data_IF_179797951825
#
_entry.id   IF_179797951825
#
_cell.length_a   1.000
_cell.length_b   1.000
_cell.length_c   1.000
_cell.angle_alpha   90.00
_cell.angle_beta   90.00
_cell.angle_gamma   90.00
#
_symmetry.space_group_name_H-M   'P 1'
#
loop_
_entity.id
_entity.type
_entity.pdbx_description
1 polymer ?
#
# COMPACT_ATOMS: atom_id res chain seq x y z
N UNK A 1 31.10 21.95 -57.96
CA UNK A 1 30.84 21.71 -56.45
C UNK A 1 29.71 22.27 -56.56
N UNK A 2 28.78 21.04 -56.05
CA UNK A 2 27.40 21.35 -56.06
C UNK A 2 26.93 20.77 -54.59
N UNK A 3 26.57 21.81 -53.30
CA UNK A 3 26.41 21.31 -51.74
C UNK A 3 25.13 21.51 -52.24
N UNK A 4 24.51 20.14 -51.80
CA UNK A 4 22.58 20.05 -51.86
C UNK A 4 22.87 20.15 -50.49
N UNK A 5 22.33 21.24 -49.94
CA UNK A 5 22.37 21.44 -48.29
C UNK A 5 20.72 20.57 -48.03
N UNK A 6 20.85 19.46 -47.43
CA UNK A 6 19.36 18.63 -46.95
C UNK A 6 19.01 19.62 -45.83
N UNK A 7 17.49 20.38 -45.77
CA UNK A 7 17.37 21.00 -44.65
C UNK A 7 16.55 19.48 -43.83
N UNK A 8 16.88 19.40 -42.91
CA UNK A 8 16.53 18.16 -41.67
C UNK A 8 15.52 19.00 -40.89
N UNK A 9 13.88 18.52 -41.61
CA UNK A 9 12.51 18.83 -40.71
C UNK A 9 12.81 18.17 -39.31
N UNK A 10 13.25 18.15 -38.01
CA UNK A 10 12.64 17.07 -37.40
C UNK A 10 11.56 17.59 -36.67
N UNK A 11 10.15 17.24 -36.63
CA UNK A 11 8.98 17.88 -36.18
C UNK A 11 8.92 17.71 -34.98
N UNK A 12 9.20 18.51 -34.10
CA UNK A 12 9.23 19.06 -32.85
C UNK A 12 7.70 18.26 -32.43
N UNK A 13 7.82 17.07 -32.17
CA UNK A 13 6.46 16.36 -31.11
C UNK A 13 5.94 17.35 -30.60
N UNK A 14 4.47 18.39 -31.07
CA UNK A 14 3.54 18.47 -30.13
C UNK A 14 3.11 17.72 -29.34
N UNK A 15 3.68 17.94 -28.02
CA UNK A 15 3.03 17.38 -26.49
C UNK A 15 1.39 17.24 -26.88
N UNK A 16 0.63 16.32 -27.13
CA UNK A 16 -0.83 16.55 -26.76
C UNK A 16 -1.61 16.77 -25.40
N UNK A 17 -1.68 18.28 -25.61
CA UNK A 17 -2.26 18.62 -24.14
C UNK A 17 -3.76 18.55 -24.05
N UNK A 18 -4.56 17.69 -24.76
CA UNK A 18 -5.95 17.47 -24.67
C UNK A 18 -6.07 16.15 -25.08
N UNK A 19 -6.86 15.65 -24.09
CA UNK A 19 -7.42 13.93 -24.09
C UNK A 19 -9.09 14.26 -24.31
N UNK A 20 -9.88 13.38 -24.64
CA UNK A 20 -11.05 12.76 -24.50
C UNK A 20 -11.44 12.17 -23.17
N UNK A 21 -10.33 11.37 -22.30
CA UNK A 21 -10.21 10.51 -21.48
C UNK A 21 -9.37 11.07 -20.60
N UNK A 22 -9.01 11.51 -19.69
CA UNK A 22 -7.81 11.71 -18.58
C UNK A 22 -7.53 10.25 -17.39
N UNK A 23 -6.95 9.77 -16.55
CA UNK A 23 -7.13 8.82 -16.23
C UNK A 23 -5.47 9.33 -15.21
N UNK A 24 -6.24 9.57 -13.14
CA UNK A 24 -5.10 9.79 -12.48
C UNK A 24 -4.88 8.80 -12.33
N UNK A 25 -3.58 7.90 -11.46
CA UNK A 25 -3.18 6.81 -11.24
C UNK A 25 -3.23 5.85 -12.25
N UNK A 26 -2.11 4.92 -12.28
CA UNK A 26 -1.82 3.63 -13.35
C UNK A 26 -1.68 2.31 -12.39
N UNK A 27 -2.42 2.51 -10.84
CA UNK A 27 -2.75 1.08 -9.62
C UNK A 27 -3.80 0.60 -10.58
N UNK A 28 -4.20 -0.52 -9.98
CA UNK A 28 -6.01 -1.68 -10.27
C UNK A 28 -6.78 -0.96 -11.17
N UNK A 29 -7.30 0.31 -10.32
CA UNK A 29 -8.40 0.84 -10.92
C UNK A 29 -8.32 2.11 -11.87
N UNK A 30 -6.90 2.74 -12.03
CA UNK A 30 -6.56 3.08 -13.21
C UNK A 30 -6.69 2.07 -14.90
N UNK A 31 -5.73 1.15 -14.69
CA UNK A 31 -5.35 0.43 -15.78
C UNK A 31 -6.37 -0.30 -15.80
N UNK A 32 -7.71 -0.72 -14.88
CA UNK A 32 -8.91 -1.48 -15.33
C UNK A 32 -10.07 -0.35 -15.93
N UNK A 33 -10.04 0.93 -15.77
CA UNK A 33 -10.70 1.72 -16.61
C UNK A 33 -9.64 1.92 -17.77
N UNK A 34 -8.56 2.16 -18.24
CA UNK A 34 -7.83 2.42 -19.18
C UNK A 34 -7.91 1.14 -20.21
N UNK A 35 -7.99 -0.16 -19.46
CA UNK A 35 -8.44 -1.28 -20.16
C UNK A 35 -9.63 -1.41 -21.10
N UNK A 36 -10.50 -0.81 -20.11
CA UNK A 36 -12.23 -0.94 -20.42
C UNK A 36 -12.34 0.13 -21.65
N UNK A 37 -11.89 1.27 -21.82
CA UNK A 37 -11.81 2.55 -22.89
C UNK A 37 -11.02 2.31 -23.54
N UNK A 38 -9.52 1.89 -23.97
CA UNK A 38 -9.18 2.01 -24.80
C UNK A 38 -9.00 1.01 -25.84
N UNK A 39 -10.44 0.25 -25.59
CA UNK A 39 -11.41 -0.73 -26.68
C UNK A 39 -12.37 -0.05 -27.13
N UNK A 40 -13.01 1.29 -26.95
CA UNK A 40 -13.67 2.48 -26.98
C UNK A 40 -13.60 3.23 -27.87
N UNK A 41 -12.42 3.94 -27.53
CA UNK A 41 -12.17 5.84 -27.85
C UNK A 41 -11.03 5.03 -29.18
N UNK A 42 -10.73 6.02 -29.95
CA UNK A 42 -9.76 5.87 -30.52
C UNK A 42 -8.38 6.22 -30.10
N UNK A 43 -6.98 5.58 -31.05
CA UNK A 43 -6.24 5.99 -30.64
C UNK A 43 -5.94 7.60 -30.06
N UNK A 44 -5.17 7.91 -29.32
CA UNK A 44 -4.37 8.76 -28.95
C UNK A 44 -6.00 9.54 -27.85
N UNK A 45 -6.74 9.10 -27.37
CA UNK A 45 -7.77 9.72 -26.80
C UNK A 45 -7.78 9.88 -25.55
N UNK A 46 -6.77 8.58 -24.81
CA UNK A 46 -6.85 8.23 -23.46
C UNK A 46 -5.39 8.40 -23.03
N UNK A 47 -5.42 9.55 -22.36
CA UNK A 47 -4.12 9.73 -21.19
C UNK A 47 -4.22 8.71 -19.82
N UNK A 48 -3.25 7.96 -19.56
CA UNK A 48 -3.21 7.82 -17.82
C UNK A 48 -1.93 8.38 -17.15
N UNK A 49 -2.28 9.46 -16.19
CA UNK A 49 -0.85 10.04 -15.20
C UNK A 49 -0.19 9.12 -14.23
N UNK A 50 0.79 8.99 -14.11
CA UNK A 50 1.37 8.18 -12.97
C UNK A 50 2.86 8.42 -13.24
N UNK A 51 3.41 8.75 -12.26
CA UNK A 51 4.96 8.69 -12.51
C UNK A 51 5.97 7.30 -12.00
N UNK A 52 4.85 6.21 -11.12
CA UNK A 52 5.70 5.03 -10.77
C UNK A 52 6.22 4.34 -12.45
N UNK A 53 7.51 3.79 -12.46
CA UNK A 53 7.77 3.00 -13.61
C UNK A 53 7.24 1.57 -13.14
N UNK A 54 6.84 0.86 -12.35
CA UNK A 54 6.97 -0.46 -11.46
C UNK A 54 5.35 -0.51 -11.28
N UNK A 55 4.66 -1.53 -11.73
CA UNK A 55 3.05 -1.73 -11.10
C UNK A 55 3.44 -3.17 -10.31
N UNK A 56 2.63 -2.78 -9.17
CA UNK A 56 2.50 -3.91 -8.39
C UNK A 56 1.37 -4.19 -7.82
N UNK A 57 1.15 -5.88 -7.64
CA UNK A 57 0.27 -6.30 -7.26
C UNK A 57 0.26 -6.57 -5.58
N UNK A 58 -0.52 -5.52 -5.31
CA UNK A 58 -0.40 -5.15 -3.22
C UNK A 58 -0.59 -6.48 -2.34
N UNK A 59 -1.87 -6.61 -2.77
CA UNK A 59 -2.61 -7.81 -2.21
C UNK A 59 -1.52 -9.44 -1.91
N UNK A 60 -0.18 -9.03 -2.52
CA UNK A 60 0.45 -10.58 -2.63
C UNK A 60 1.66 -10.22 -1.48
N UNK A 61 1.93 -9.21 -1.10
CA UNK A 61 2.23 -8.50 0.10
C UNK A 61 2.08 -9.33 1.32
N UNK A 62 0.94 -9.78 1.57
CA UNK A 62 0.61 -10.63 2.64
C UNK A 62 1.07 -11.74 2.93
N UNK A 63 1.08 -12.50 1.41
CA UNK A 63 1.48 -13.31 1.32
C UNK A 63 2.98 -14.21 1.20
N UNK A 64 4.06 -12.49 0.34
CA UNK A 64 5.61 -12.02 0.90
C UNK A 64 5.81 -12.29 2.30
N UNK A 65 5.17 -11.81 3.33
CA UNK A 65 5.03 -11.23 4.93
C UNK A 65 6.00 -12.96 5.28
N UNK A 66 4.73 -13.66 4.75
CA UNK A 66 4.50 -15.24 4.98
C UNK A 66 5.57 -16.62 4.27
N UNK A 67 6.37 -15.48 3.23
CA UNK A 67 7.64 -16.53 2.75
C UNK A 67 6.55 -17.35 1.69
N UNK A 68 5.43 -17.33 1.40
CA UNK A 68 4.94 -17.61 0.22
C UNK A 68 5.07 -17.20 -1.30
N UNK A 69 5.70 -15.88 -1.59
CA UNK A 69 5.91 -15.70 -2.83
C UNK A 69 6.92 -14.58 -2.14
N UNK A 70 8.19 -13.60 -3.19
CA UNK A 70 8.53 -12.72 -2.95
C UNK A 70 8.20 -11.64 -2.96
N UNK A 71 8.79 -10.52 -2.67
CA UNK A 71 7.94 -8.91 -3.20
C UNK A 71 8.34 -8.63 -4.92
N UNK A 72 9.22 -9.07 -5.04
CA UNK A 72 9.77 -8.95 -6.60
C UNK A 72 8.39 -9.67 -7.74
N UNK A 73 8.23 -10.85 -7.52
CA UNK A 73 6.91 -11.54 -8.03
C UNK A 73 5.92 -10.65 -8.38
N UNK A 74 6.00 -9.64 -7.34
CA UNK A 74 4.70 -9.48 -7.28
C UNK A 74 4.80 -7.78 -8.32
N UNK A 75 6.09 -7.87 -9.19
CA UNK A 75 6.13 -6.14 -9.67
C UNK A 75 6.42 -6.80 -11.17
N UNK A 76 5.64 -5.78 -11.86
CA UNK A 76 6.19 -5.97 -13.54
C UNK A 76 6.16 -4.18 -13.89
N UNK A 77 6.82 -3.86 -15.23
CA UNK A 77 7.23 -3.03 -15.63
C UNK A 77 5.94 -2.56 -16.12
N UNK A 78 5.79 -1.06 -15.73
CA UNK A 78 4.58 -0.16 -15.77
C UNK A 78 3.60 -0.59 -17.50
N UNK A 79 4.70 -0.19 -17.66
CA UNK A 79 4.58 -0.21 -19.85
C UNK A 79 3.87 -1.33 -20.05
N UNK A 80 4.22 -2.72 -19.48
CA UNK A 80 3.90 -3.82 -19.75
C UNK A 80 2.21 -3.73 -19.74
N UNK A 81 1.99 -3.56 -18.71
CA UNK A 81 0.77 -2.71 -17.92
C UNK A 81 -0.24 -1.69 -18.59
N UNK A 82 0.47 -0.90 -19.59
CA UNK A 82 -0.52 0.15 -20.39
C UNK A 82 -0.93 -0.48 -21.29
N UNK A 83 -2.42 -0.18 -21.92
CA UNK A 83 -3.31 -0.47 -23.04
C UNK A 83 -2.28 0.25 -23.90
N UNK A 84 -2.17 -0.30 -25.09
CA UNK A 84 -1.49 0.08 -26.38
C UNK A 84 -2.16 1.16 -27.07
N UNK A 85 -3.47 1.37 -26.94
CA UNK A 85 -4.31 2.83 -27.02
C UNK A 85 -4.70 4.14 -26.07
N UNK A 86 -3.34 4.12 -25.27
CA UNK A 86 -3.47 4.43 -23.53
C UNK A 86 -1.66 5.23 -24.01
N UNK A 87 -1.96 6.96 -23.90
CA UNK A 87 -0.34 7.63 -23.34
C UNK A 87 -0.33 7.41 -22.30
N UNK A 88 0.84 6.89 -21.60
CA UNK A 88 1.13 7.32 -20.55
C UNK A 88 2.10 8.40 -20.25
N UNK A 89 1.39 9.03 -19.29
CA UNK A 89 2.01 10.25 -19.18
C UNK A 89 2.47 10.16 -17.46
N UNK A 90 4.57 10.13 -17.89
CA UNK A 90 4.86 9.73 -16.88
C UNK A 90 5.06 11.08 -15.61
N UNK A 91 4.06 11.13 -15.11
CA UNK A 91 4.33 12.68 -14.29
C UNK A 91 3.24 12.79 -12.99
N UNK A 92 3.27 13.62 -12.26
CA UNK A 92 2.73 13.62 -10.93
C UNK A 92 1.24 14.68 -11.03
N UNK A 93 0.37 14.28 -11.21
CA UNK A 93 -0.64 14.90 -11.29
C UNK A 93 -1.23 16.26 -9.51
N UNK A 94 -0.31 17.28 -9.93
CA UNK A 94 0.14 18.06 -8.86
C UNK A 94 -1.44 18.88 -8.54
N UNK A 95 -2.45 19.17 -9.14
CA UNK A 95 -3.71 19.91 -9.01
C UNK A 95 -4.32 19.68 -10.11
N UNK A 96 -5.93 19.30 -9.95
CA UNK A 96 -7.23 19.33 -10.44
C UNK A 96 -7.78 20.70 -10.25
N UNK A 97 -8.60 21.40 -11.61
CA UNK A 97 -9.01 22.66 -11.93
C UNK A 97 -10.08 21.46 -11.98
N UNK A 98 -11.27 21.15 -11.78
CA UNK A 98 -12.49 20.98 -12.42
C UNK A 98 -13.26 21.39 -13.53
N UNK A 99 -13.29 22.93 -13.05
CA UNK A 99 -13.96 24.63 -13.34
C UNK A 99 -13.40 24.51 -14.77
N UNK A 100 -11.71 24.06 -15.12
CA UNK A 100 -11.41 24.16 -16.38
C UNK A 100 -11.05 23.01 -17.06
N UNK A 101 -11.23 21.99 -16.18
CA UNK A 101 -11.55 20.29 -16.99
C UNK A 101 -9.88 20.31 -17.30
N UNK A 102 -9.43 20.47 -16.11
CA UNK A 102 -7.53 20.72 -16.38
C UNK A 102 -7.01 20.07 -14.90
N UNK A 103 -5.70 19.24 -15.46
CA UNK A 103 -4.89 18.86 -14.52
C UNK A 103 -3.56 19.77 -14.57
N UNK A 104 -2.64 20.16 -13.90
CA UNK A 104 -1.57 20.60 -13.82
C UNK A 104 -0.70 19.27 -13.20
N UNK A 105 0.39 19.17 -13.58
CA UNK A 105 1.51 18.18 -13.51
C UNK A 105 2.87 18.61 -12.63
N UNK A 106 3.38 17.70 -12.07
CA UNK A 106 4.59 18.79 -11.32
C UNK A 106 5.73 19.42 -12.12
N UNK A 107 5.54 18.93 -13.17
CA UNK A 107 6.39 19.85 -14.46
C UNK A 107 5.71 20.77 -15.02
N UNK A 108 4.88 21.51 -14.41
CA UNK A 108 4.20 23.00 -15.45
C UNK A 108 3.07 22.52 -16.64
N UNK A 109 3.12 21.12 -16.83
CA UNK A 109 2.33 21.00 -17.89
C UNK A 109 1.23 21.12 -17.31
N UNK A 110 0.19 21.45 -18.29
CA UNK A 110 -1.74 20.99 -18.49
C UNK A 110 -2.36 20.59 -19.26
N UNK A 111 -3.01 19.55 -19.06
CA UNK A 111 -3.56 18.70 -19.52
C UNK A 111 -5.26 18.56 -19.16
N UNK A 112 -5.34 19.38 -20.65
CA UNK A 112 -6.99 19.49 -20.59
C UNK A 112 -7.98 17.90 -20.98
N UNK A 113 -9.21 18.12 -20.86
CA UNK A 113 -9.57 16.65 -21.18
C UNK A 113 -11.27 16.64 -20.67
N UNK A 114 -11.93 16.27 -21.84
CA UNK A 114 -13.58 15.69 -21.68
C UNK A 114 -13.89 15.19 -20.30
N UNK A 115 -13.43 14.09 -19.75
CA UNK A 115 -13.69 13.14 -18.83
C UNK A 115 -12.17 13.07 -17.95
N UNK A 116 -12.79 13.12 -16.89
CA UNK A 116 -11.73 12.46 -15.69
C UNK A 116 -11.76 11.49 -14.91
N UNK A 117 -10.86 10.16 -14.74
CA UNK A 117 -11.33 9.77 -14.27
C UNK A 117 -10.24 9.70 -12.94
N UNK A 118 -10.37 9.84 -11.27
CA UNK A 118 -9.50 9.95 -10.34
C UNK A 118 -9.15 8.18 -9.59
N UNK A 119 -8.36 7.55 -9.55
CA UNK A 119 -7.65 6.70 -9.54
C UNK A 119 -6.55 6.35 -8.50
N UNK A 120 -6.18 7.83 -7.80
CA UNK A 120 -4.67 7.88 -7.12
C UNK A 120 -4.39 6.83 -5.92
N UNK A 121 -5.41 6.19 -5.49
CA UNK A 121 -5.12 4.85 -4.43
C UNK A 121 -5.53 5.82 -3.10
N UNK A 122 -4.59 5.55 -1.94
CA UNK A 122 -4.49 5.98 -0.73
C UNK A 122 -2.68 5.99 -0.31
N UNK A 123 -2.66 6.74 0.28
CA UNK A 123 -1.26 7.05 0.78
C UNK A 123 -1.21 6.41 2.11
N UNK A 124 -0.20 6.17 2.33
CA UNK A 124 0.29 5.21 3.54
C UNK A 124 1.40 6.44 4.50
N UNK A 125 0.87 6.65 5.24
CA UNK A 125 1.17 7.87 6.70
C UNK A 125 1.86 7.35 7.83
N UNK A 126 3.25 6.81 7.45
CA UNK A 126 3.65 6.24 8.92
C UNK A 126 3.80 7.46 10.09
N UNK A 127 4.10 8.40 9.41
CA UNK A 127 5.09 9.81 10.12
C UNK A 127 3.81 10.02 10.92
N UNK A 128 2.63 9.75 11.21
CA UNK A 128 0.85 9.81 12.08
C UNK A 128 1.94 9.09 13.44
N UNK A 129 2.67 7.95 13.06
CA UNK A 129 3.26 7.12 14.16
C UNK A 129 4.33 7.92 14.68
N UNK A 130 4.49 8.27 15.91
CA UNK A 130 6.23 8.64 16.51
C UNK A 130 7.23 7.39 16.60
N UNK A 131 8.00 7.68 16.05
CA UNK A 131 9.46 6.47 16.08
C UNK A 131 9.09 5.47 15.12
N UNK A 132 7.60 5.61 14.34
CA UNK A 132 7.93 4.36 13.57
C UNK A 132 8.10 4.41 12.41
N UNK A 133 8.97 5.30 11.54
CA UNK A 133 9.57 5.32 10.30
C UNK A 133 10.94 5.05 10.50
N UNK A 134 11.45 5.49 11.87
CA UNK A 134 12.81 5.16 12.59
C UNK A 134 13.50 3.30 12.53
N UNK A 135 11.87 3.20 13.86
CA UNK A 135 12.00 2.01 13.87
C UNK A 135 11.51 0.89 12.68
N UNK A 136 10.91 1.40 11.40
CA UNK A 136 11.01 0.60 10.08
C UNK A 136 12.20 0.59 9.33
N UNK A 137 12.85 1.68 9.27
CA UNK A 137 14.33 2.07 8.73
C UNK A 137 15.14 1.27 9.11
N UNK A 138 15.49 1.45 10.43
CA UNK A 138 16.80 0.82 11.38
C UNK A 138 16.03 -0.25 12.18
N UNK A 139 15.25 -0.65 12.37
CA UNK A 139 14.57 -1.97 13.41
C UNK A 139 13.80 -2.93 12.59
N UNK A 140 14.30 -3.60 11.41
CA UNK A 140 13.71 -4.51 10.09
C UNK A 140 13.23 -5.92 11.08
N UNK A 141 14.18 -6.61 12.08
CA UNK A 141 14.10 -7.51 13.04
C UNK A 141 12.51 -7.63 13.88
N UNK A 142 12.74 -5.78 13.99
CA UNK A 142 11.51 -6.22 15.12
C UNK A 142 10.07 -5.32 14.97
N UNK A 143 10.60 -4.25 14.29
CA UNK A 143 9.07 -4.01 13.59
C UNK A 143 9.34 -3.53 12.12
N UNK A 144 8.17 -4.62 11.17
CA UNK A 144 8.16 -4.48 10.04
C UNK A 144 6.38 -4.21 9.67
N UNK A 145 6.23 -4.07 8.24
CA UNK A 145 4.84 -3.98 7.57
C UNK A 145 4.36 -4.48 5.97
N UNK A 146 3.64 -4.84 6.41
CA UNK A 146 3.15 -5.36 4.68
C UNK A 146 2.42 -4.24 3.73
N UNK A 147 2.82 -3.39 3.89
CA UNK A 147 1.69 -2.00 3.57
C UNK A 147 2.42 -1.18 2.54
N UNK A 148 4.07 -1.53 2.58
CA UNK A 148 4.70 -0.55 1.18
C UNK A 148 5.48 -1.81 0.74
N UNK A 149 6.30 -1.51 -0.56
CA UNK A 149 7.35 -2.45 -0.88
C UNK A 149 8.33 -2.44 0.19
N UNK A 150 8.79 -1.52 0.07
CA UNK A 150 9.96 -0.89 0.74
C UNK A 150 10.35 -2.01 2.20
N UNK A 151 8.91 -2.03 2.89
CA UNK A 151 8.86 -2.72 4.41
C UNK A 151 8.47 -4.16 4.47
N UNK A 152 7.47 -4.58 3.30
CA UNK A 152 6.87 -5.77 2.92
C UNK A 152 8.26 -6.77 2.41
N UNK A 153 9.35 -6.78 2.27
CA UNK A 153 10.55 -7.27 1.69
C UNK A 153 11.31 -7.95 2.86
N UNK A 154 10.90 -6.96 4.35
CA UNK A 154 11.76 -7.32 5.79
C UNK A 154 10.97 -8.13 6.44
N UNK A 155 9.65 -8.41 6.34
CA UNK A 155 8.30 -8.85 6.93
C UNK A 155 8.72 -10.40 7.21
N UNK A 156 8.75 -11.25 6.12
CA UNK A 156 9.39 -12.67 6.08
C UNK A 156 10.40 -12.74 6.94
N UNK A 157 11.52 -12.46 7.22
CA UNK A 157 12.71 -12.49 7.60
C UNK A 157 12.60 -12.33 8.90
N UNK A 158 11.50 -11.22 9.61
CA UNK A 158 11.33 -10.82 10.90
C UNK A 158 10.62 -11.97 11.30
N UNK A 159 9.65 -12.09 10.90
CA UNK A 159 8.59 -13.56 11.09
C UNK A 159 9.05 -14.75 11.27
N UNK A 160 10.48 -15.00 10.18
CA UNK A 160 10.72 -16.70 10.45
C UNK A 160 12.02 -16.50 11.44
N UNK A 161 12.58 -15.58 11.77
CA UNK A 161 13.66 -15.35 12.87
C UNK A 161 13.40 -15.25 13.93
N UNK A 162 11.94 -14.95 14.17
CA UNK A 162 11.57 -14.19 15.63
C UNK A 162 11.48 -15.74 16.69
N UNK A 163 12.06 -15.88 17.74
CA UNK A 163 11.86 -16.92 18.88
C UNK A 163 11.08 -17.22 19.79
N UNK A 164 10.88 -15.79 20.30
CA UNK A 164 9.87 -16.00 21.89
C UNK A 164 9.33 -14.86 21.99
N UNK A 165 8.49 -14.29 22.90
CA UNK A 165 8.41 -12.98 23.09
C UNK A 165 7.26 -12.52 23.27
N UNK A 166 6.51 -11.13 22.53
CA UNK A 166 5.50 -10.85 22.23
C UNK A 166 5.47 -10.82 20.76
N UNK A 167 4.04 -10.85 19.82
CA UNK A 167 4.28 -10.18 18.54
C UNK A 167 3.24 -9.61 18.63
N UNK A 168 3.03 -7.92 18.04
CA UNK A 168 1.69 -7.28 18.41
C UNK A 168 1.80 -7.00 16.67
N UNK A 169 0.05 -6.64 16.41
CA UNK A 169 -0.46 -6.95 15.24
C UNK A 169 -1.30 -5.20 15.31
N UNK A 170 -1.10 -4.65 14.21
CA UNK A 170 -1.89 -3.65 14.71
C UNK A 170 -3.28 -2.93 13.79
N UNK A 171 -3.91 -1.99 13.83
CA UNK A 171 -4.60 -1.62 13.24
C UNK A 171 -5.20 0.04 12.95
N UNK A 172 -4.87 0.72 12.24
CA UNK A 172 -5.16 2.17 12.82
C UNK A 172 -6.34 2.60 12.52
N UNK A 173 -6.64 4.48 13.35
CA UNK A 173 -7.69 4.37 13.77
C UNK A 173 -8.38 5.35 12.27
N UNK A 174 -7.38 5.28 11.38
CA UNK A 174 -8.19 5.42 9.56
C UNK A 174 -8.72 4.57 8.87
N UNK A 175 -9.44 5.36 7.69
CA UNK A 175 -9.43 4.34 6.57
C UNK A 175 -8.34 3.34 6.18
N UNK A 176 -8.24 2.19 5.50
CA UNK A 176 -7.05 1.21 5.61
C UNK A 176 -7.46 0.78 4.01
N UNK A 177 -6.71 0.35 2.70
CA UNK A 177 -6.91 -0.62 2.17
C UNK A 177 -7.06 -2.03 2.32
N UNK A 178 -7.54 -2.82 2.24
CA UNK A 178 -7.63 -4.27 2.38
C UNK A 178 -7.71 -4.32 3.83
N UNK A 179 -8.68 -4.23 4.75
CA UNK A 179 -9.23 -4.21 6.54
C UNK A 179 -8.72 -5.45 7.02
N UNK A 180 -8.77 -6.55 6.14
CA UNK A 180 -8.17 -8.29 6.80
C UNK A 180 -7.16 -8.09 6.44
N UNK A 181 -5.72 -7.10 5.57
CA UNK A 181 -4.32 -7.38 5.82
C UNK A 181 -3.56 -7.37 7.13
N UNK A 182 -4.41 -6.66 8.02
CA UNK A 182 -3.43 -7.03 9.08
C UNK A 182 -3.75 -8.26 10.26
N UNK A 183 -4.96 -8.57 10.50
CA UNK A 183 -5.15 -9.75 10.77
C UNK A 183 -4.58 -11.54 10.16
N UNK A 184 -4.82 -11.11 8.56
CA UNK A 184 -4.18 -12.18 7.55
C UNK A 184 -2.45 -12.37 7.94
N UNK A 185 -1.95 -11.49 8.11
CA UNK A 185 -0.72 -11.56 8.32
C UNK A 185 -0.41 -12.16 10.00
N UNK A 186 -0.65 -11.36 10.89
CA UNK A 186 -1.21 -12.16 11.94
C UNK A 186 -1.43 -13.71 12.03
N UNK A 187 -2.24 -13.92 11.19
CA UNK A 187 -2.74 -15.45 11.24
C UNK A 187 -1.51 -16.61 10.62
N UNK A 188 -1.17 -15.69 9.79
CA UNK A 188 0.32 -16.57 9.06
C UNK A 188 1.35 -16.45 9.88
N UNK A 189 1.55 -15.38 10.48
CA UNK A 189 2.70 -15.35 11.74
C UNK A 189 2.85 -16.55 12.28
N UNK A 190 1.51 -16.33 13.53
CA UNK A 190 1.16 -17.54 14.55
C UNK A 190 1.63 -18.68 13.83
N UNK A 191 1.49 -18.75 12.65
CA UNK A 191 1.16 -20.72 11.39
C UNK A 191 2.96 -20.75 11.69
N UNK A 192 3.41 -19.97 11.14
CA UNK A 192 4.69 -19.58 11.10
C UNK A 192 5.25 -20.33 12.49
N UNK A 193 4.93 -19.29 13.74
CA UNK A 193 5.73 -19.87 14.55
C UNK A 193 5.74 -20.81 15.24
N UNK A 194 4.09 -21.76 14.83
CA UNK A 194 4.07 -23.01 15.21
C UNK A 194 5.30 -24.05 14.42
N UNK A 195 4.88 -24.08 12.87
CA UNK A 195 6.31 -24.17 12.20
C UNK A 195 7.37 -24.52 12.84
N UNK A 196 8.08 -23.14 13.30
CA UNK A 196 9.38 -22.95 13.97
C UNK A 196 9.13 -23.47 15.25
N UNK A 197 8.30 -23.98 15.74
CA UNK A 197 8.56 -24.58 17.56
C UNK A 197 8.64 -23.34 18.35
N UNK A 198 8.58 -22.15 18.20
CA UNK A 198 8.40 -20.92 19.32
C UNK A 198 6.98 -20.71 19.59
N UNK A 199 5.54 -21.25 19.32
CA UNK A 199 4.55 -20.44 19.38
C UNK A 199 4.40 -20.56 20.88
N UNK A 200 4.53 -21.34 21.86
CA UNK A 200 4.46 -22.02 23.00
C UNK A 200 5.31 -20.58 23.71
N UNK A 201 6.12 -19.97 23.48
CA UNK A 201 6.96 -19.11 23.75
C UNK A 201 6.51 -17.83 23.24
N UNK A 202 5.60 -17.52 22.56
CA UNK A 202 4.88 -16.61 22.28
C UNK A 202 3.40 -16.25 22.33
N UNK A 203 3.53 -14.47 22.72
CA UNK A 203 2.05 -13.77 22.90
C UNK A 203 2.29 -13.03 21.84
N UNK A 204 0.86 -13.72 20.79
CA UNK A 204 0.35 -13.19 20.00
C UNK A 204 -0.88 -11.98 20.33
N UNK A 205 -0.82 -10.98 19.96
CA UNK A 205 -1.67 -9.64 20.24
C UNK A 205 -2.70 -8.85 19.00
N UNK A 206 -3.45 -8.79 19.41
CA UNK A 206 -3.53 -7.84 17.89
C UNK A 206 -4.56 -6.54 18.72
N UNK A 207 -3.68 -5.78 18.48
CA UNK A 207 -4.38 -4.43 19.08
C UNK A 207 -5.02 -3.50 17.55
N UNK A 208 -6.65 -3.46 17.77
CA UNK A 208 -7.12 -3.18 16.72
C UNK A 208 -7.98 -1.76 17.09
N UNK A 209 -7.81 -0.74 16.12
CA UNK A 209 -8.87 0.81 16.78
C UNK A 209 -10.19 0.29 16.86
N UNK A 210 -10.57 -0.87 15.55
CA UNK A 210 -11.75 -1.37 15.38
C UNK A 210 -12.82 -1.67 16.93
N UNK A 211 -14.05 -1.64 16.83
CA UNK A 211 -14.96 -2.37 18.25
C UNK A 211 -15.05 -3.63 18.31
N UNK A 212 -14.63 -4.22 16.67
CA UNK A 212 -15.08 -5.29 16.54
C UNK A 212 -13.93 -6.46 15.26
N UNK A 213 -13.82 -7.70 15.64
CA UNK A 213 -12.49 -8.05 14.79
C UNK A 213 -12.97 -8.18 12.79
N UNK A 214 -14.41 -8.07 12.29
CA UNK A 214 -14.95 -7.79 11.14
C UNK A 214 -15.64 -7.41 11.29
N UNK A 215 -16.19 -6.41 10.20
CA UNK A 215 -17.54 -5.52 9.70
C UNK A 215 -18.50 -6.64 9.75
N UNK A 216 -18.27 -7.98 9.21
CA UNK A 216 -19.49 -8.59 8.85
C UNK A 216 -19.90 -9.93 10.01
N UNK A 217 -20.89 -9.72 10.51
CA UNK A 217 -21.31 -10.77 11.69
C UNK A 217 -20.85 -12.18 11.69
N UNK A 218 -21.14 -12.74 9.99
CA UNK A 218 -21.08 -14.12 9.90
C UNK A 218 -19.23 -13.97 9.75
N UNK A 219 -18.38 -13.47 9.42
CA UNK A 219 -17.36 -13.26 9.23
C UNK A 219 -16.31 -13.34 10.60
N UNK A 220 -16.92 -12.61 11.51
CA UNK A 220 -16.44 -11.81 12.62
C UNK A 220 -16.66 -13.48 13.49
N UNK A 221 -17.90 -13.95 13.55
CA UNK A 221 -17.47 -14.98 14.82
C UNK A 221 -16.90 -16.45 14.01
N UNK A 222 -16.58 -16.44 12.80
CA UNK A 222 -15.33 -17.53 12.39
C UNK A 222 -14.18 -17.27 12.84
N UNK A 223 -14.19 -15.85 12.91
CA UNK A 223 -12.34 -15.34 12.90
C UNK A 223 -12.40 -15.21 14.75
N UNK A 224 -13.59 -15.18 15.49
CA UNK A 224 -13.42 -15.27 16.85
C UNK A 224 -13.16 -16.88 17.46
N UNK A 225 -13.46 -17.67 16.87
CA UNK A 225 -13.41 -19.23 17.02
C UNK A 225 -11.96 -18.96 16.44
N UNK A 226 -11.02 -18.84 15.39
CA UNK A 226 -9.88 -18.84 15.60
C UNK A 226 -8.85 -18.21 16.14
N UNK A 227 -9.68 -17.10 16.81
CA UNK A 227 -9.08 -16.37 17.79
C UNK A 227 -8.64 -17.22 19.24
N UNK A 228 -10.29 -17.53 19.67
CA UNK A 228 -10.32 -18.60 20.78
C UNK A 228 -9.32 -19.85 20.59
N UNK A 229 -9.10 -20.58 19.37
CA UNK A 229 -8.51 -21.64 19.04
C UNK A 229 -6.86 -21.38 19.17
N UNK A 230 -6.43 -20.42 18.88
CA UNK A 230 -5.41 -20.06 18.64
C UNK A 230 -4.37 -19.28 19.99
N UNK A 231 -5.11 -19.16 20.41
CA UNK A 231 -5.09 -18.22 21.73
C UNK A 231 -4.63 -16.81 21.62
N UNK A 232 -5.13 -16.30 20.96
CA UNK A 232 -4.88 -14.64 20.03
C UNK A 232 -5.50 -13.54 21.20
N UNK A 233 -4.40 -13.21 21.51
CA UNK A 233 -4.63 -11.87 23.01
C UNK A 233 -5.59 -10.49 21.71
N UNK A 234 -6.64 -10.03 21.73
CA UNK A 234 -7.58 -9.33 20.83
C UNK A 234 -7.68 -7.90 21.49
N UNK A 235 -7.29 -7.23 21.62
CA UNK A 235 -7.96 -5.99 22.32
C UNK A 235 -8.29 -5.04 20.98
N UNK A 236 -9.81 -4.53 21.57
CA UNK A 236 -10.51 -3.80 20.58
C UNK A 236 -9.88 -2.01 21.43
N UNK A 237 -10.27 -1.34 20.61
CA UNK A 237 -10.20 0.46 20.55
C UNK A 237 -8.88 0.69 21.08
N UNK A 238 -8.08 0.22 20.59
CA UNK A 238 -6.55 0.12 20.88
C UNK A 238 -5.66 1.19 19.46
N UNK A 239 -5.74 2.55 19.41
CA UNK A 239 -4.79 2.75 18.34
C UNK A 239 -3.61 2.78 18.30
N UNK A 240 -2.33 2.54 17.46
CA UNK A 240 -0.86 2.17 17.80
C UNK A 240 -0.83 4.21 17.35
N UNK A 241 0.17 4.71 18.43
CA UNK A 241 0.79 6.31 18.04
C UNK A 241 1.76 6.51 18.37
N UNK A 242 3.15 6.04 18.83
CA UNK A 242 4.27 5.72 19.35
C UNK A 242 4.79 4.52 19.37
N UNK A 243 5.86 4.02 18.57
CA UNK A 243 7.00 3.24 18.75
C UNK A 243 8.53 3.83 19.16
N UNK A 244 8.78 3.03 20.24
CA UNK A 244 10.05 2.74 20.68
C UNK A 244 10.97 2.21 20.40
N UNK A 245 11.69 1.82 19.43
CA UNK A 245 12.56 0.99 19.18
C UNK A 245 13.87 0.67 19.89
N UNK A 246 14.25 1.67 20.62
CA UNK A 246 15.02 1.63 21.42
C UNK A 246 14.72 0.76 23.25
N UNK A 247 13.67 1.31 23.74
CA UNK A 247 12.86 0.06 24.89
C UNK A 247 12.48 -0.95 24.32
N UNK A 248 11.82 -1.17 22.85
CA UNK A 248 10.82 -2.14 22.27
C UNK A 248 9.39 -1.97 23.27
N UNK A 249 9.34 -0.65 22.97
CA UNK A 249 8.13 -0.32 23.79
C UNK A 249 7.13 0.08 22.43
N UNK A 250 5.62 -0.21 22.40
CA UNK A 250 4.79 0.28 21.52
C UNK A 250 3.26 0.76 22.23
N UNK A 251 3.50 1.78 22.39
CA UNK A 251 2.26 3.03 23.07
C UNK A 251 0.83 2.63 21.74
N UNK A 252 0.04 2.65 22.49
CA UNK A 252 -1.20 2.79 22.27
C UNK A 252 -2.67 4.00 23.01
N UNK A 253 -2.88 4.57 22.45
CA UNK A 253 -4.24 5.22 22.94
C UNK A 253 -5.11 4.34 23.33
N UNK A 254 -6.45 4.37 23.67
CA UNK A 254 -7.64 3.83 23.97
C UNK A 254 -8.61 4.54 23.73
N UNK A 255 -8.71 4.69 22.60
CA UNK A 255 -9.90 5.03 21.70
C UNK A 255 -11.36 5.49 22.81
N UNK A 256 -11.81 4.42 23.86
CA UNK A 256 -13.08 4.83 23.87
C UNK A 256 -12.48 5.60 25.67
N UNK A 257 -11.34 5.95 25.37
CA UNK A 257 -11.17 7.03 26.81
C UNK A 257 -9.93 7.68 26.75
N UNK A 258 -9.99 8.88 25.56
CA UNK A 258 -8.82 9.43 24.71
C UNK A 258 -8.05 10.18 25.92
N UNK A 259 -6.60 10.11 25.72
CA UNK A 259 -5.82 10.51 26.21
C UNK A 259 -4.92 9.50 27.40
N UNK A 260 -5.95 8.57 27.78
CA UNK A 260 -5.44 7.21 27.99
C UNK A 260 -4.73 6.41 26.89
N UNK A 261 -3.46 5.89 27.67
CA UNK A 261 -1.99 5.75 26.87
C UNK A 261 -1.85 4.05 28.07
N UNK A 262 -1.63 3.23 26.80
CA UNK A 262 -1.27 1.73 27.01
C UNK A 262 -0.03 1.51 26.70
N UNK A 263 0.73 0.89 27.38
CA UNK A 263 2.39 0.77 26.79
C UNK A 263 2.38 -0.66 26.75
N UNK A 264 2.64 -1.06 25.58
CA UNK A 264 3.24 -2.51 25.58
C UNK A 264 4.56 -2.65 25.05
N UNK A 265 5.64 -4.05 25.69
CA UNK A 265 6.68 -4.22 25.53
C UNK A 265 6.25 -5.33 23.91
N UNK A 266 7.22 -5.13 23.13
CA UNK A 266 7.17 -6.25 21.93
C UNK A 266 8.66 -6.78 21.77
N UNK A 267 8.87 -8.32 21.27
CA UNK A 267 9.75 -8.41 20.19
C UNK A 267 9.17 -8.96 18.69
N UNK A 268 8.33 -8.36 18.42
CA UNK A 268 7.68 -8.23 16.95
C UNK A 268 6.18 -7.55 16.92
#
# INVERSE_FOLDING_TARGET
MNSVYRIIVRRLSTQQNHYKLVIIGSGCGGLACASKFAKKLPKDNIAIIDKNDTHVYQPGWTLAGAGLKTVDELEKPQSECIPQNTTWIQSYANQVEPEKNLVQLDNGRKITYDYLIVAAGIEINFNRIKGAIDALDNDPQHVVSIYTRKYAANVYNALNNFRSGQAIFTFPATPIKCPGAPQKIMYLAEDLFRKNNVRDKTTVTYNTSLPVIFGVKKYAAALMEIVKERNIQLNTRLNLVEVRANSKEAIFENLDQPGTMKTFKYDL
#
